data_IF_321741947008
#
_entry.id   IF_321741947008
#
_cell.length_a   1.000
_cell.length_b   1.000
_cell.length_c   1.000
_cell.angle_alpha   90.00
_cell.angle_beta   90.00
_cell.angle_gamma   90.00
#
_symmetry.space_group_name_H-M   'P 1'
#
loop_
_entity.id
_entity.type
_entity.pdbx_description
1 polymer ?
#
# COMPACT_ATOMS: atom_id res chain seq x y z
N UNK A 1 4.03 17.34 -4.17
CA UNK A 1 4.43 15.65 -3.68
C UNK A 1 5.19 15.74 -1.99
N UNK A 2 5.67 16.66 -1.59
CA UNK A 2 6.04 16.39 -0.43
C UNK A 2 5.44 16.43 0.79
N UNK A 3 4.26 17.04 0.34
CA UNK A 3 2.90 17.14 1.48
C UNK A 3 2.01 16.10 1.50
N UNK A 4 2.25 15.34 0.45
CA UNK A 4 0.67 14.38 0.64
C UNK A 4 0.67 13.24 1.63
N UNK A 5 -0.37 13.01 1.94
CA UNK A 5 -0.38 12.02 3.05
C UNK A 5 -1.42 11.05 2.24
N UNK A 6 -0.72 9.69 2.38
CA UNK A 6 -1.29 8.36 2.14
C UNK A 6 -1.02 7.62 2.75
N UNK A 7 -2.80 6.73 2.72
CA UNK A 7 -2.62 6.11 3.39
C UNK A 7 -2.50 3.92 2.87
N UNK A 8 -1.85 3.05 4.21
CA UNK A 8 -1.54 2.18 4.07
C UNK A 8 -2.56 1.06 4.79
N UNK A 9 -2.64 -0.44 4.34
CA UNK A 9 -2.86 -1.73 5.18
C UNK A 9 -1.54 -2.05 5.94
N UNK A 10 -1.71 -2.02 7.12
CA UNK A 10 -1.10 -2.62 7.95
C UNK A 10 -1.59 -3.95 8.52
N UNK A 11 -0.94 -5.15 8.38
CA UNK A 11 -1.27 -6.79 9.20
C UNK A 11 -1.03 -6.18 10.35
N UNK A 12 -2.58 -6.74 11.19
CA UNK A 12 -2.12 -6.76 12.97
C UNK A 12 -1.79 -7.70 13.70
N UNK A 13 -1.19 -8.80 12.36
CA UNK A 13 -0.65 -10.14 13.63
C UNK A 13 0.84 -9.83 13.26
N UNK A 14 1.60 -9.28 11.71
CA UNK A 14 2.54 -9.25 11.98
C UNK A 14 3.46 -7.78 11.31
N UNK A 15 2.44 -6.70 11.38
CA UNK A 15 3.01 -5.68 11.26
C UNK A 15 3.62 -5.47 9.79
N UNK A 16 3.22 -6.84 8.98
CA UNK A 16 3.99 -6.19 7.53
C UNK A 16 2.77 -5.49 6.81
N UNK A 17 3.04 -4.79 5.68
CA UNK A 17 2.16 -4.07 5.03
C UNK A 17 1.48 -4.93 3.45
N UNK A 18 0.45 -4.25 2.79
CA UNK A 18 -0.24 -4.92 1.80
C UNK A 18 0.29 -4.51 0.57
N UNK A 19 1.02 -5.52 -0.25
CA UNK A 19 1.98 -5.19 -1.57
C UNK A 19 1.28 -5.50 -2.19
N UNK A 20 1.58 -5.11 -3.81
CA UNK A 20 1.11 -5.64 -5.18
C UNK A 20 2.28 -6.53 -5.38
N UNK A 21 2.56 -8.03 -6.31
CA UNK A 21 3.63 -8.82 -6.79
C UNK A 21 2.91 -8.91 -7.93
N UNK A 22 3.51 -7.75 -9.08
CA UNK A 22 3.05 -8.25 -10.61
C UNK A 22 3.69 -9.26 -10.83
N UNK A 23 4.99 -9.43 -10.38
CA UNK A 23 6.27 -11.06 -11.01
C UNK A 23 6.16 -11.36 -9.52
N UNK A 24 6.02 -12.41 -9.36
CA UNK A 24 5.66 -13.80 -8.58
C UNK A 24 7.36 -13.80 -7.75
N UNK A 25 8.39 -13.28 -8.49
CA UNK A 25 9.74 -13.61 -8.16
C UNK A 25 10.59 -12.41 -7.62
N UNK A 26 9.61 -11.22 -7.74
CA UNK A 26 10.17 -9.94 -7.55
C UNK A 26 9.72 -9.48 -6.03
N UNK A 27 10.89 -8.43 -5.63
CA UNK A 27 10.36 -7.89 -4.29
C UNK A 27 8.55 -7.46 -4.66
N UNK A 28 8.15 -7.12 -3.91
CA UNK A 28 6.87 -6.21 -3.70
C UNK A 28 6.51 -5.20 -3.84
N UNK A 29 5.87 -4.27 -4.29
CA UNK A 29 5.41 -2.73 -4.34
C UNK A 29 4.49 -2.41 -3.32
N UNK A 30 4.91 -1.56 -2.15
CA UNK A 30 3.75 -1.20 -1.70
C UNK A 30 2.63 -0.21 -1.64
N UNK A 31 1.57 -0.91 -1.19
CA UNK A 31 0.04 -0.24 -2.13
C UNK A 31 -0.14 1.09 -0.82
N UNK A 32 0.01 2.35 -1.78
CA UNK A 32 -0.82 3.61 -1.11
C UNK A 32 -1.96 3.79 -2.07
N UNK A 33 -2.74 4.01 -0.53
CA UNK A 33 -4.00 4.85 -0.83
C UNK A 33 -3.91 6.34 -0.96
N UNK A 34 -4.77 6.90 -1.73
CA UNK A 34 -4.75 8.38 -1.38
C UNK A 34 -5.61 9.03 -0.50
N UNK A 35 -6.90 7.95 -0.19
CA UNK A 35 -7.52 8.55 0.94
C UNK A 35 -7.63 6.96 1.94
N UNK A 36 -8.04 7.66 3.11
CA UNK A 36 -8.53 6.05 4.50
C UNK A 36 -9.83 5.30 4.05
N UNK A 37 -10.78 6.12 3.30
CA UNK A 37 -11.94 5.39 2.77
C UNK A 37 -11.92 4.29 1.62
N UNK A 38 -10.73 4.72 0.91
CA UNK A 38 -10.12 3.78 -0.31
C UNK A 38 -9.47 3.00 0.11
N UNK A 39 -8.66 2.90 1.26
CA UNK A 39 -8.23 1.96 1.68
C UNK A 39 -8.75 0.58 2.10
N UNK A 40 -9.81 0.82 2.68
CA UNK A 40 -10.88 -0.10 3.61
C UNK A 40 -11.91 -0.31 2.66
N UNK A 41 -12.01 0.02 1.56
CA UNK A 41 -12.53 -0.32 -0.02
C UNK A 41 -12.49 -1.67 -0.49
N UNK A 42 -10.95 -1.00 -0.84
CA UNK A 42 -10.20 -1.94 -1.25
C UNK A 42 -10.01 -3.41 -0.96
N UNK A 43 -9.78 -3.41 0.41
CA UNK A 43 -9.95 -4.59 1.37
C UNK A 43 -11.00 -5.18 1.41
N UNK A 44 -12.12 -4.54 1.55
CA UNK A 44 -13.63 -5.02 1.67
C UNK A 44 -13.95 -5.83 0.37
N UNK A 45 -13.24 -5.15 -0.88
CA UNK A 45 -14.00 -5.33 -1.62
C UNK A 45 -13.04 -6.28 -2.46
N UNK A 46 -11.79 -6.63 -2.53
CA UNK A 46 -11.11 -7.79 -3.05
C UNK A 46 -10.89 -9.38 -1.73
N UNK A 47 -10.35 -8.82 -0.91
CA UNK A 47 -10.27 -9.81 0.10
C UNK A 47 -10.88 -9.50 1.30
N UNK A 48 -12.36 -9.55 1.64
CA UNK A 48 -13.18 -9.17 3.14
C UNK A 48 -12.95 -10.26 4.14
N UNK A 49 -12.57 -11.53 3.69
CA UNK A 49 -12.45 -12.21 4.50
C UNK A 49 -11.35 -12.07 5.94
N UNK A 50 -10.11 -11.21 5.07
CA UNK A 50 -8.96 -10.83 6.09
C UNK A 50 -9.18 -9.46 6.53
N UNK A 51 -10.10 -8.89 6.08
CA UNK A 51 -9.74 -7.32 6.10
C UNK A 51 -9.83 -7.09 7.82
N UNK A 52 -10.28 -7.75 8.85
CA UNK A 52 -10.18 -7.36 10.28
C UNK A 52 -9.19 -7.35 10.83
N UNK A 53 -8.49 -8.25 9.88
CA UNK A 53 -6.71 -8.44 10.16
C UNK A 53 -5.29 -7.32 9.78
N UNK A 54 -6.03 -6.59 8.98
CA UNK A 54 -5.61 -5.36 8.78
C UNK A 54 -5.72 -3.69 9.69
N UNK A 55 -5.13 -2.61 9.74
CA UNK A 55 -5.50 -1.64 10.17
C UNK A 55 -5.00 -0.51 9.01
N UNK A 56 -5.58 0.83 8.72
CA UNK A 56 -5.44 1.52 7.99
C UNK A 56 -4.02 2.69 8.82
N UNK A 57 -2.84 2.96 8.11
CA UNK A 57 -1.69 3.63 8.68
C UNK A 57 -1.45 4.71 7.73
N UNK A 58 -1.80 6.04 8.25
CA UNK A 58 -1.27 7.51 7.39
C UNK A 58 0.46 7.17 7.37
N UNK A 59 0.90 7.67 5.93
CA UNK A 59 2.32 7.98 6.39
C UNK A 59 2.24 9.44 5.26
N UNK A 60 2.99 10.41 5.98
CA UNK A 60 3.70 11.47 4.75
C UNK A 60 4.08 10.84 3.62
N UNK A 61 4.27 11.50 2.45
CA UNK A 61 4.93 11.15 1.12
C UNK A 61 6.29 11.09 1.55
N UNK A 62 7.00 12.22 2.44
CA UNK A 62 8.42 12.05 2.58
C UNK A 62 9.18 10.76 3.30
N UNK A 63 7.91 10.08 4.33
CA UNK A 63 8.48 8.76 4.84
C UNK A 63 8.26 8.17 4.28
N UNK A 64 7.54 7.75 3.19
CA UNK A 64 7.98 6.39 2.13
C UNK A 64 8.97 5.97 1.98
N UNK A 65 9.67 6.74 1.33
CA UNK A 65 11.54 6.03 0.62
C UNK A 65 12.04 5.25 1.75
N UNK A 66 11.89 5.87 3.36
CA UNK A 66 12.29 5.54 4.42
C UNK A 66 11.89 3.85 4.64
N UNK A 67 10.35 4.08 4.39
CA UNK A 67 9.92 2.51 4.84
C UNK A 67 9.85 1.56 3.64
N UNK A 68 10.13 2.22 2.32
CA UNK A 68 10.50 1.07 1.31
C UNK A 68 12.10 0.27 1.45
N UNK A 69 13.00 1.41 1.57
CA UNK A 69 14.39 1.27 2.29
C UNK A 69 14.56 -0.48 2.93
N UNK A 70 13.56 0.26 4.48
CA UNK A 70 13.63 -0.53 5.42
C UNK A 70 12.73 -2.24 5.00
N UNK A 71 12.01 -2.30 4.74
CA UNK A 71 11.40 -3.49 4.25
C UNK A 71 11.56 -4.33 3.03
N UNK A 72 12.46 -3.72 2.24
CA UNK A 72 13.60 -4.27 0.86
C UNK A 72 12.26 -4.00 -0.68
N UNK A 73 11.24 -3.28 -0.34
CA UNK A 73 10.39 -2.99 -1.67
C UNK A 73 10.43 -2.74 -2.87
N UNK A 74 10.18 -2.64 -3.78
CA UNK A 74 10.97 -2.64 -5.02
C UNK A 74 10.36 -1.08 -5.46
N UNK A 75 9.33 -0.67 -5.19
CA UNK A 75 8.60 1.11 -5.01
C UNK A 75 7.27 0.71 -4.62
N UNK A 76 6.28 1.50 -5.32
CA UNK A 76 4.72 2.02 -4.62
C UNK A 76 4.02 1.57 -5.38
N UNK A 77 2.83 0.90 -5.37
CA UNK A 77 1.79 1.34 -6.43
C UNK A 77 0.65 1.95 -5.75
N UNK A 78 0.58 3.29 -6.39
CA UNK A 78 -0.90 4.01 -6.21
C UNK A 78 -2.04 3.51 -6.59
N UNK A 79 -3.14 2.99 -5.68
CA UNK A 79 -4.66 2.98 -5.93
C UNK A 79 -5.03 3.62 -6.08
N UNK A 80 -5.61 3.98 -7.39
CA UNK A 80 -6.57 5.32 -8.13
C UNK A 80 -8.08 5.32 -7.84
N UNK A 81 -8.33 4.15 -8.29
CA UNK A 81 -9.53 3.08 -8.24
C UNK A 81 -9.84 2.38 -7.38
N UNK A 82 -9.98 2.23 -6.05
CA UNK A 82 -10.27 0.57 -5.13
C UNK A 82 -11.17 -0.71 -6.15
N UNK A 83 -12.23 0.01 -6.64
CA UNK A 83 -13.44 -1.01 -6.94
C UNK A 83 -12.44 -1.63 -8.53
N UNK A 84 -11.60 -0.65 -9.25
CA UNK A 84 -11.15 -1.36 -10.40
C UNK A 84 -9.33 -1.24 -10.08
N UNK A 85 -8.63 -1.76 -9.58
CA UNK A 85 -7.73 -1.41 -8.95
C UNK A 85 -6.63 -0.57 -10.27
N UNK A 86 -6.89 0.53 -10.66
CA UNK A 86 -5.38 1.10 -11.42
C UNK A 86 -4.25 1.18 -10.24
N UNK A 87 -3.27 0.74 -10.59
CA UNK A 87 -1.83 0.96 -9.70
C UNK A 87 -0.98 1.23 -10.85
N UNK A 88 -0.53 2.76 -10.17
CA UNK A 88 0.72 3.19 -10.70
C UNK A 88 2.26 2.60 -9.89
N UNK A 89 3.09 1.90 -10.56
CA UNK A 89 4.35 1.77 -10.15
C UNK A 89 5.55 2.73 -10.33
N UNK A 90 5.74 3.35 -9.03
CA UNK A 90 6.75 4.02 -9.08
C UNK A 90 7.67 3.61 -8.62
N UNK A 91 9.11 3.11 -9.33
CA UNK A 91 10.80 2.87 -8.88
C UNK A 91 11.38 4.11 -8.64
N UNK A 92 11.99 4.17 -7.16
CA UNK A 92 13.14 5.26 -6.92
C UNK A 92 14.22 4.97 -7.98
N UNK A 93 14.87 6.23 -8.43
CA UNK A 93 15.88 6.34 -9.50
C UNK A 93 17.18 6.14 -8.66
#
# INVERSE_FOLDING_TARGET
>A
MLSEVYYLLRSKSDGRYLTARPNAEASGYLLLFPEDFDAMSYLNTHAAEVAHRFAVESISGTQVVSLLKRWGFSGVGIVTDPLLPKVNFLQPS
#
